data_IF_625664687799
#
_entry.id   IF_625664687799
#
_cell.length_a   1.000
_cell.length_b   1.000
_cell.length_c   1.000
_cell.angle_alpha   90.00
_cell.angle_beta   90.00
_cell.angle_gamma   90.00
#
_symmetry.space_group_name_H-M   'P 1'
#
loop_
_entity.id
_entity.type
_entity.pdbx_description
1 polymer ?
#
# COMPACT_ATOMS: atom_id res chain seq x y z
N UNK A 1 -1.54 -11.51 23.43
CA UNK A 1 -1.34 -11.84 22.00
C UNK A 1 -3.08 -12.60 21.78
N UNK A 2 -4.03 -13.16 22.33
CA UNK A 2 -5.03 -13.45 22.43
C UNK A 2 -6.11 -12.37 22.34
N UNK A 3 -6.03 -11.22 22.68
CA UNK A 3 -6.74 -10.27 22.12
C UNK A 3 -6.31 -9.05 21.06
N UNK A 4 -4.98 -9.22 20.73
CA UNK A 4 -5.14 -8.59 19.20
C UNK A 4 -5.30 -9.72 18.09
N UNK A 5 -5.10 -10.98 18.49
CA UNK A 5 -5.61 -11.46 17.10
C UNK A 5 -7.31 -11.70 16.85
N UNK A 6 -7.69 -11.30 18.67
CA UNK A 6 -9.49 -11.28 18.07
C UNK A 6 -9.96 -10.23 17.65
N UNK A 7 -9.02 -8.96 18.09
CA UNK A 7 -9.02 -7.83 16.63
C UNK A 7 -8.87 -8.14 15.68
N UNK A 8 -8.01 -8.52 15.28
CA UNK A 8 -7.58 -8.85 14.14
C UNK A 8 -8.64 -9.43 13.09
N UNK A 9 -9.00 -10.45 13.36
CA UNK A 9 -9.94 -11.62 13.50
C UNK A 9 -11.71 -10.52 12.77
N UNK A 10 -11.64 -9.74 13.80
CA UNK A 10 -12.77 -8.78 13.81
C UNK A 10 -12.59 -7.43 12.42
N UNK A 11 -11.66 -6.97 12.48
CA UNK A 11 -11.15 -6.31 11.54
C UNK A 11 -10.90 -6.62 10.44
N UNK A 12 -10.31 -7.84 9.87
CA UNK A 12 -10.40 -8.94 8.48
C UNK A 12 -11.79 -8.86 8.09
N UNK A 13 -12.44 -9.23 8.97
CA UNK A 13 -14.10 -9.44 8.43
C UNK A 13 -14.91 -7.98 7.51
N UNK A 14 -14.00 -7.01 8.10
CA UNK A 14 -15.07 -5.75 7.56
C UNK A 14 -13.87 -4.79 6.11
N UNK A 15 -13.17 -6.07 5.87
CA UNK A 15 -12.78 -6.08 4.90
C UNK A 15 -13.34 -6.97 3.59
N UNK A 16 -13.67 -6.16 2.63
CA UNK A 16 -14.33 -6.79 1.18
C UNK A 16 -12.99 -8.45 0.81
N UNK A 17 -12.76 -9.23 1.87
CA UNK A 17 -11.96 -10.43 1.14
C UNK A 17 -12.96 -11.99 1.32
N UNK A 18 -14.34 -11.52 2.05
CA UNK A 18 -14.78 -13.17 1.83
C UNK A 18 -14.37 -13.79 3.21
N UNK A 19 -13.24 -13.77 3.72
CA UNK A 19 -13.26 -14.57 4.82
C UNK A 19 -13.80 -14.29 5.60
N UNK A 20 -14.46 -15.23 6.40
CA UNK A 20 -15.44 -15.34 7.73
C UNK A 20 -14.46 -15.35 8.88
N UNK A 21 -13.64 -16.15 9.02
CA UNK A 21 -12.43 -16.77 10.53
C UNK A 21 -11.19 -16.77 9.38
N UNK A 22 -10.12 -17.30 10.57
CA UNK A 22 -9.18 -17.67 10.03
C UNK A 22 -8.75 -18.10 11.88
N UNK A 23 -7.60 -19.54 11.27
CA UNK A 23 -6.96 -20.02 12.43
C UNK A 23 -5.57 -19.95 12.07
N UNK A 24 -4.30 -19.72 13.03
CA UNK A 24 -3.32 -19.82 13.08
C UNK A 24 -2.81 -21.20 14.16
N UNK A 25 -1.90 -22.16 13.85
CA UNK A 25 -1.87 -23.50 14.62
C UNK A 25 -0.70 -23.72 13.75
N UNK A 26 0.87 -23.97 14.24
CA UNK A 26 1.94 -24.21 14.37
C UNK A 26 2.39 -23.54 13.16
N UNK A 27 2.32 -22.52 13.15
CA UNK A 27 2.97 -21.60 11.72
C UNK A 27 1.81 -21.65 10.22
N UNK A 28 0.97 -23.01 10.70
CA UNK A 28 0.09 -22.89 9.78
C UNK A 28 -1.75 -21.98 9.85
N UNK A 29 -1.72 -20.77 8.37
CA UNK A 29 -2.80 -20.35 8.44
C UNK A 29 -3.92 -21.12 7.77
N UNK A 30 -5.39 -20.84 8.29
CA UNK A 30 -6.43 -21.53 7.58
C UNK A 30 -7.08 -20.46 7.28
N UNK A 31 -7.95 -20.69 6.52
CA UNK A 31 -9.00 -19.50 6.38
C UNK A 31 -10.54 -20.18 6.20
N UNK A 32 -11.64 -19.49 6.31
CA UNK A 32 -13.01 -20.36 6.34
C UNK A 32 -13.95 -19.20 5.68
N UNK A 33 -14.39 -19.76 5.00
CA UNK A 33 -15.72 -18.91 4.05
C UNK A 33 -16.79 -19.49 4.28
N UNK A 34 -17.89 -19.31 3.91
CA UNK A 34 -19.26 -19.84 4.17
C UNK A 34 -19.63 -19.99 2.64
N UNK A 35 -20.29 -21.24 2.18
CA UNK A 35 -20.87 -22.06 1.08
C UNK A 35 -22.19 -21.05 0.95
N UNK A 36 -23.12 -21.70 -0.25
CA UNK A 36 -24.51 -21.36 -0.53
C UNK A 36 -25.52 -22.06 0.89
N UNK A 37 -25.20 -22.56 1.83
CA UNK A 37 -26.03 -22.92 2.83
C UNK A 37 -25.75 -22.16 4.05
N UNK A 38 -24.75 -21.45 4.14
CA UNK A 38 -24.17 -21.01 5.40
C UNK A 38 -23.32 -21.54 6.19
N UNK A 39 -22.50 -22.84 5.67
CA UNK A 39 -21.51 -23.63 6.71
C UNK A 39 -20.34 -23.09 6.11
N UNK A 40 -19.32 -23.39 7.10
CA UNK A 40 -17.86 -23.00 7.20
C UNK A 40 -17.41 -23.89 6.24
N UNK A 41 -16.81 -23.64 5.32
CA UNK A 41 -15.89 -24.06 4.30
C UNK A 41 -14.18 -23.76 4.77
N UNK A 42 -13.14 -24.85 5.12
CA UNK A 42 -11.36 -24.40 5.28
C UNK A 42 -11.13 -24.35 4.15
N UNK A 43 -10.51 -23.51 4.16
CA UNK A 43 -8.79 -23.31 3.16
C UNK A 43 -7.75 -23.61 3.31
N UNK A 44 -7.14 -24.07 2.59
CA UNK A 44 -5.30 -23.35 2.89
C UNK A 44 -5.02 -22.02 2.65
N UNK A 45 -4.29 -21.37 3.00
CA UNK A 45 -3.68 -20.13 3.36
C UNK A 45 -3.43 -19.72 1.22
N UNK A 46 -2.40 -20.93 1.00
CA UNK A 46 -2.18 -20.52 -0.93
C UNK A 46 -3.67 -20.76 -1.76
N UNK A 47 -4.45 -21.57 -0.96
CA UNK A 47 -5.65 -21.07 -2.03
C UNK A 47 -6.15 -20.02 -1.91
N UNK A 48 -6.15 -19.16 -1.26
CA UNK A 48 -6.43 -17.36 -0.97
C UNK A 48 -5.90 -16.89 -2.19
N UNK A 49 -6.64 -15.72 -2.75
CA UNK A 49 -5.94 -15.08 -3.39
C UNK A 49 -4.70 -14.04 -3.01
N UNK A 50 -3.51 -13.51 -3.67
CA UNK A 50 -2.69 -12.45 -2.69
C UNK A 50 -2.89 -11.46 -1.95
N UNK A 51 -3.88 -11.15 -2.77
CA UNK A 51 -4.46 -9.72 -1.97
C UNK A 51 -5.35 -10.18 -0.29
N UNK A 52 -5.94 -11.39 -0.23
CA UNK A 52 -6.55 -11.65 0.74
C UNK A 52 -5.27 -12.22 1.76
N UNK A 53 -4.57 -13.13 1.35
CA UNK A 53 -2.74 -13.48 1.82
C UNK A 53 -2.75 -12.13 2.39
N UNK A 54 -2.00 -11.21 1.83
CA UNK A 54 -2.04 -10.16 2.14
C UNK A 54 -2.38 -9.38 3.30
N UNK A 55 -3.68 -9.02 3.61
CA UNK A 55 -4.57 -8.79 4.36
C UNK A 55 -4.32 -9.29 5.62
N UNK A 56 -4.37 -11.02 5.64
CA UNK A 56 -4.33 -11.70 6.82
C UNK A 56 -3.28 -11.46 7.61
N UNK A 57 -1.92 -11.48 6.29
CA UNK A 57 -0.82 -11.37 6.74
C UNK A 57 -0.69 -9.93 7.68
N UNK A 58 -1.34 -8.54 6.93
CA UNK A 58 -0.85 -7.57 7.29
C UNK A 58 -1.51 -6.47 8.34
N UNK A 59 -2.31 -7.07 8.51
CA UNK A 59 -3.03 -6.48 9.75
C UNK A 59 -2.57 -6.75 10.87
N UNK A 60 -2.33 -7.68 11.51
CA UNK A 60 -2.01 -8.39 12.56
C UNK A 60 -0.64 -7.32 13.11
N UNK A 61 0.16 -7.13 11.79
CA UNK A 61 1.43 -6.53 12.04
C UNK A 61 1.08 -4.51 12.31
N UNK A 62 0.13 -4.26 11.04
CA UNK A 62 -0.27 -2.97 11.74
C UNK A 62 -1.06 -2.59 13.15
N UNK A 63 -1.60 -3.39 13.17
CA UNK A 63 -2.37 -3.00 14.98
C UNK A 63 -1.22 -3.43 16.24
N UNK A 64 -0.04 -4.42 16.12
CA UNK A 64 0.88 -4.07 16.72
C UNK A 64 2.04 -3.01 16.65
N UNK A 65 2.49 -1.94 15.64
CA UNK A 65 2.56 -0.85 15.36
C UNK A 65 2.27 0.08 16.07
N UNK A 66 0.91 0.13 15.79
CA UNK A 66 0.07 1.38 16.42
C UNK A 66 -0.11 1.22 17.52
N UNK A 67 -0.49 -0.41 18.18
CA UNK A 67 -0.28 -0.55 19.61
C UNK A 67 0.73 -0.30 20.14
N UNK A 68 1.83 -0.23 19.97
CA UNK A 68 3.33 0.25 20.75
C UNK A 68 4.62 1.64 20.38
N UNK A 69 3.47 1.88 19.20
CA UNK A 69 4.14 3.02 18.60
C UNK A 69 6.03 2.85 17.94
N UNK A 70 5.77 1.48 17.38
CA UNK A 70 6.72 0.78 16.85
C UNK A 70 6.73 1.30 15.06
N UNK A 71 8.07 1.22 14.45
CA UNK A 71 8.39 1.37 13.20
C UNK A 71 7.87 0.27 12.26
N UNK A 72 7.30 0.61 10.96
CA UNK A 72 7.03 -0.61 9.92
C UNK A 72 8.07 -0.26 8.66
N UNK A 73 8.49 -1.22 8.00
CA UNK A 73 9.10 -0.40 6.90
C UNK A 73 8.79 -1.48 5.81
N UNK A 74 8.25 -1.35 4.91
CA UNK A 74 7.58 -2.03 3.56
C UNK A 74 7.97 -1.88 2.75
N UNK A 75 8.46 -2.38 1.57
CA UNK A 75 9.10 -1.83 0.44
C UNK A 75 7.43 -2.71 -0.46
N UNK A 76 7.12 -2.01 -1.26
CA UNK A 76 5.78 -2.17 -2.18
C UNK A 76 4.54 -2.20 -1.27
N UNK A 77 4.46 -1.62 -0.55
CA UNK A 77 3.15 -1.38 0.55
C UNK A 77 1.57 -2.23 -0.08
N UNK A 78 1.16 -1.56 -1.16
CA UNK A 78 -0.08 -2.06 -2.06
C UNK A 78 0.27 -2.64 -2.52
N UNK A 79 1.34 -3.38 -2.63
CA UNK A 79 1.32 -4.91 -3.58
C UNK A 79 0.17 -5.80 -3.14
N UNK A 80 -0.76 -6.14 -4.25
CA UNK A 80 -1.54 -7.00 -4.25
C UNK A 80 -2.80 -6.57 -2.96
N UNK A 81 -2.68 -5.46 -2.90
CA UNK A 81 -3.84 -4.60 -1.96
C UNK A 81 -4.76 -3.78 -2.93
N UNK A 82 -6.03 -3.99 -2.79
CA UNK A 82 -6.85 -3.17 -3.56
C UNK A 82 -6.47 -1.62 -2.71
N UNK A 83 -6.74 -0.34 -3.78
CA UNK A 83 -5.85 1.60 -3.65
C UNK A 83 -6.76 1.41 -2.46
N UNK A 84 -8.28 1.32 -2.63
CA UNK A 84 -8.81 1.66 -1.47
C UNK A 84 -8.23 0.98 0.15
N UNK A 85 -7.89 0.03 0.32
CA UNK A 85 -7.55 -0.91 1.58
C UNK A 85 -6.31 -0.24 2.07
N UNK A 86 -5.34 -0.17 0.71
CA UNK A 86 -3.85 0.46 1.02
C UNK A 86 -4.08 2.08 1.68
N UNK A 87 -4.84 2.93 0.50
CA UNK A 87 -5.23 4.50 1.57
C UNK A 87 -5.78 4.25 2.78
N UNK A 88 -6.84 3.22 3.47
CA UNK A 88 -7.49 2.78 4.63
C UNK A 88 -6.31 2.77 5.66
N UNK A 89 -5.50 1.50 5.40
CA UNK A 89 -4.20 1.60 6.27
C UNK A 89 -3.42 2.48 6.37
N UNK A 90 -3.08 3.31 5.49
CA UNK A 90 -2.05 4.90 5.70
C UNK A 90 -3.01 5.70 6.42
N UNK A 91 -4.10 5.88 6.37
CA UNK A 91 -4.90 6.59 7.29
C UNK A 91 -4.87 6.49 8.57
N UNK A 92 -5.10 4.85 9.03
CA UNK A 92 -4.50 4.72 10.33
C UNK A 92 -3.48 5.45 10.97
N UNK A 93 -2.50 5.11 10.24
CA UNK A 93 -0.67 6.08 10.90
C UNK A 93 -1.42 7.64 10.75
N UNK A 94 -2.11 8.58 9.95
CA UNK A 94 -2.06 9.75 10.29
C UNK A 94 -3.46 10.07 10.73
N UNK A 95 -3.97 9.53 11.78
CA UNK A 95 -5.44 9.67 12.57
C UNK A 95 -4.88 9.79 14.20
N UNK A 96 -5.12 10.71 14.24
CA UNK A 96 -4.88 11.25 15.80
C UNK A 96 -5.21 10.35 16.95
N UNK A 97 -6.23 10.04 16.46
CA UNK A 97 -7.15 9.34 17.63
C UNK A 97 -7.18 7.30 17.62
N UNK A 98 -6.17 7.50 16.61
CA UNK A 98 -6.05 6.03 16.50
C UNK A 98 -4.58 5.86 16.98
N UNK A 99 -3.37 6.67 16.20
CA UNK A 99 -2.02 6.60 15.99
C UNK A 99 -1.44 7.77 17.93
N UNK A 100 -2.24 7.27 18.64
CA UNK A 100 -2.04 8.14 19.86
C UNK A 100 -0.17 7.80 19.94
N UNK A 101 -0.03 6.50 20.00
CA UNK A 101 1.73 5.69 20.23
C UNK A 101 2.57 6.66 19.51
N UNK A 102 1.98 7.30 18.34
CA UNK A 102 3.45 7.90 17.35
C UNK A 102 4.33 6.70 16.48
N UNK A 103 3.49 5.41 16.16
CA UNK A 103 3.98 4.34 15.32
C UNK A 103 4.77 5.14 13.86
N UNK A 104 5.09 4.91 13.08
CA UNK A 104 5.75 4.99 11.70
C UNK A 104 5.50 4.47 10.84
N UNK A 105 5.00 5.06 9.84
CA UNK A 105 4.86 3.80 8.70
C UNK A 105 5.87 4.74 7.60
N UNK A 106 7.16 3.07 7.26
CA UNK A 106 7.96 4.07 6.03
C UNK A 106 7.53 3.21 4.85
N UNK A 107 7.21 3.29 3.94
CA UNK A 107 7.16 2.48 2.45
C UNK A 107 7.87 2.88 1.14
N UNK A 108 8.10 2.28 0.52
CA UNK A 108 7.94 2.34 -0.84
C UNK A 108 6.73 2.09 -1.84
N UNK A 109 6.55 2.74 -2.96
CA UNK A 109 5.04 2.36 -3.81
C UNK A 109 5.26 3.02 -4.79
N UNK A 110 4.64 2.65 -6.21
CA UNK A 110 4.14 3.11 -7.31
C UNK A 110 2.96 3.47 -7.37
N UNK A 111 2.24 3.17 -6.34
CA UNK A 111 0.94 3.74 -6.57
C UNK A 111 0.49 5.22 -6.27
N UNK A 112 0.60 5.72 -6.98
CA UNK A 112 0.06 7.41 -7.03
C UNK A 112 -1.18 7.84 -6.16
N UNK A 113 -2.23 6.89 -6.21
CA UNK A 113 -3.54 7.42 -5.34
C UNK A 113 -3.05 7.77 -3.39
N UNK A 114 -2.07 6.82 -3.12
CA UNK A 114 -1.73 7.02 -2.21
C UNK A 114 -1.25 8.51 -1.70
N UNK A 115 -0.82 8.86 -2.81
CA UNK A 115 -0.56 10.81 -2.66
C UNK A 115 -1.98 11.65 -2.97
N UNK A 116 -3.08 10.88 -2.28
CA UNK A 116 -4.34 11.42 -2.61
C UNK A 116 -4.57 12.66 -1.37
N UNK A 117 -4.59 14.00 -1.54
CA UNK A 117 -5.37 14.30 -0.45
C UNK A 117 -6.02 13.86 0.91
N UNK A 118 -6.85 12.78 0.86
CA UNK A 118 -7.62 12.50 1.92
C UNK A 118 -6.44 11.47 2.92
N UNK A 119 -5.62 11.04 2.52
CA UNK A 119 -4.37 10.72 3.12
C UNK A 119 -3.63 11.79 4.05
N UNK A 120 -4.03 12.84 3.68
CA UNK A 120 -3.27 13.89 4.91
C UNK A 120 -1.77 13.53 5.07
N UNK A 121 -0.84 13.43 4.10
CA UNK A 121 0.48 13.63 3.20
C UNK A 121 0.24 14.72 3.87
N UNK A 122 1.81 15.00 4.45
CA UNK A 122 2.70 16.38 4.28
C UNK A 122 3.31 16.76 3.11
N UNK A 123 4.05 17.76 2.96
CA UNK A 123 4.86 17.38 1.47
C UNK A 123 6.47 17.11 2.67
N UNK A 124 7.16 17.43 3.66
CA UNK A 124 8.35 16.54 4.03
C UNK A 124 7.79 14.85 4.22
N UNK A 125 6.64 14.31 4.18
CA UNK A 125 6.86 12.77 4.24
C UNK A 125 6.31 12.31 3.07
N UNK A 126 6.61 12.91 1.64
CA UNK A 126 7.01 12.71 0.58
C UNK A 126 7.77 12.48 0.21
N UNK A 127 8.74 11.19 -0.29
CA UNK A 127 9.88 11.02 -0.84
C UNK A 127 9.55 11.15 -2.10
N UNK A 128 10.58 11.67 -3.51
CA UNK A 128 10.59 11.34 -4.52
C UNK A 128 12.07 10.55 -4.98
N UNK A 129 11.97 9.41 -6.16
CA UNK A 129 13.06 9.07 -6.24
C UNK A 129 13.07 9.16 -7.81
N UNK A 130 14.18 9.81 -8.18
CA UNK A 130 14.29 9.58 -10.24
C UNK A 130 16.26 9.45 -10.19
N UNK A 131 16.09 9.07 -12.07
CA UNK A 131 17.56 9.51 -12.25
C UNK A 131 17.66 10.41 -12.94
N UNK A 132 18.92 10.56 -12.88
CA UNK A 132 19.16 11.72 -13.40
C UNK A 132 19.68 11.50 -15.14
N UNK A 133 20.57 12.21 -15.81
CA UNK A 133 20.70 11.90 -17.47
C UNK A 133 22.04 11.10 -17.17
N UNK A 134 22.63 11.07 -16.17
CA UNK A 134 23.86 10.05 -16.11
C UNK A 134 23.56 8.62 -15.42
N UNK A 135 22.07 8.41 -14.92
CA UNK A 135 21.71 7.67 -14.44
C UNK A 135 21.94 7.01 -13.21
N UNK A 136 22.81 8.12 -12.27
CA UNK A 136 22.60 8.13 -10.82
C UNK A 136 20.85 8.81 -10.33
N UNK A 137 21.14 8.23 -9.18
CA UNK A 137 19.61 8.12 -8.36
C UNK A 137 19.67 9.57 -7.70
N UNK A 138 18.35 10.28 -7.83
CA UNK A 138 18.62 11.48 -6.93
C UNK A 138 17.11 11.00 -6.10
N UNK A 139 17.39 11.55 -4.92
CA UNK A 139 16.62 11.51 -3.94
C UNK A 139 15.82 12.67 -2.91
N UNK A 140 14.86 13.02 -3.14
CA UNK A 140 14.40 14.23 -2.13
C UNK A 140 12.98 14.62 -2.03
N UNK A 141 12.29 15.59 -0.87
CA UNK A 141 11.17 15.48 -0.32
C UNK A 141 10.71 16.25 -1.25
N UNK A 142 9.45 16.37 -1.51
CA UNK A 142 8.27 17.34 -1.96
C UNK A 142 8.52 18.99 -1.56
N UNK A 143 9.23 18.58 0.12
CA UNK A 143 9.41 19.72 1.01
C UNK A 143 10.36 20.75 0.46
N UNK A 144 11.40 20.24 -0.50
CA UNK A 144 12.35 20.45 -0.73
C UNK A 144 12.20 21.65 -2.87
N UNK A 145 11.33 21.23 -2.84
CA UNK A 145 10.90 21.71 -4.38
C UNK A 145 10.67 23.33 -3.75
N UNK A 146 11.23 24.32 -4.44
CA UNK A 146 11.04 25.84 -3.94
C UNK A 146 9.55 26.12 -4.88
N UNK A 147 8.48 26.69 -3.85
CA UNK A 147 7.16 27.23 -4.18
C UNK A 147 5.99 26.23 -4.39
N UNK A 148 6.36 24.72 -3.93
CA UNK A 148 5.18 23.85 -3.87
C UNK A 148 4.92 24.56 -2.45
N UNK A 149 3.39 24.02 -1.99
CA UNK A 149 2.43 24.28 -0.79
C UNK A 149 1.71 23.20 -0.77
N UNK A 150 1.17 23.21 0.49
CA UNK A 150 0.09 21.68 0.70
C UNK A 150 -0.85 21.72 -0.97
N UNK A 151 -1.67 20.56 -0.45
CA UNK A 151 -2.11 20.31 -2.01
C UNK A 151 -2.79 18.96 -2.77
N UNK A 152 -2.80 19.37 -3.83
CA UNK A 152 -3.09 17.58 -4.25
C UNK A 152 -1.90 16.89 -5.06
N UNK A 153 -0.82 16.52 -4.13
CA UNK A 153 0.31 15.88 -4.82
C UNK A 153 -0.05 14.85 -5.70
N UNK A 154 -0.71 14.20 -5.69
CA UNK A 154 -1.52 12.88 -6.95
C UNK A 154 -1.43 13.48 -8.08
N UNK A 155 -2.10 14.84 -8.18
CA UNK A 155 -2.44 15.43 -9.52
C UNK A 155 -1.08 16.33 -10.22
N UNK A 156 -0.35 16.27 -8.80
CA UNK A 156 1.23 17.29 -9.35
C UNK A 156 2.01 16.27 -9.69
N UNK A 157 2.18 15.16 -9.07
CA UNK A 157 2.90 13.96 -9.35
C UNK A 157 2.54 13.47 -10.98
N UNK A 158 1.11 13.17 -11.01
CA UNK A 158 0.69 12.92 -12.78
C UNK A 158 0.86 14.00 -13.44
N UNK A 159 0.80 15.20 -13.33
CA UNK A 159 1.13 16.23 -13.90
C UNK A 159 2.91 16.33 -14.41
N UNK A 160 3.18 15.62 -13.49
CA UNK A 160 4.91 15.85 -14.02
C UNK A 160 6.02 16.93 -13.27
N UNK A 161 4.73 17.60 -12.60
CA UNK A 161 5.44 19.02 -11.61
C UNK A 161 6.12 19.00 -10.44
N UNK A 162 6.15 17.37 -10.18
CA UNK A 162 6.96 17.40 -9.13
C UNK A 162 8.08 16.18 -9.13
N UNK A 163 8.17 16.00 -10.55
CA UNK A 163 9.41 15.10 -11.23
C UNK A 163 8.83 13.87 -10.65
N UNK A 164 9.91 12.47 -10.78
CA UNK A 164 9.91 11.17 -10.36
C UNK A 164 8.74 10.17 -11.40
N UNK A 165 8.64 11.15 -12.50
CA UNK A 165 7.83 10.12 -13.42
C UNK A 165 9.01 9.55 -14.45
N UNK A 166 8.23 8.08 -14.66
CA UNK A 166 9.66 7.62 -15.72
C UNK A 166 9.34 8.82 -17.47
N UNK A 167 10.67 8.56 -17.67
CA UNK A 167 11.01 9.12 -19.08
C UNK A 167 10.70 8.08 -20.11
N UNK A 168 9.68 8.32 -20.87
CA UNK A 168 9.63 7.15 -22.37
C UNK A 168 9.46 8.02 -23.65
N UNK A 169 10.23 7.67 -24.41
CA UNK A 169 10.58 7.83 -25.76
C UNK A 169 9.20 7.51 -26.62
N UNK A 170 8.20 8.06 -26.32
CA UNK A 170 7.31 7.34 -26.53
C UNK A 170 6.96 7.22 -28.35
N UNK A 171 6.99 8.49 -29.18
CA UNK A 171 7.24 8.43 -30.09
C UNK A 171 8.22 8.05 -31.04
N UNK A 172 10.01 7.66 -30.71
CA UNK A 172 10.68 7.52 -31.30
C UNK A 172 10.28 5.39 -30.95
N UNK A 173 10.01 4.97 -29.65
CA UNK A 173 9.94 3.78 -29.65
C UNK A 173 8.60 2.85 -30.01
N UNK A 174 7.46 3.90 -30.96
CA UNK A 174 6.22 3.48 -31.45
C UNK A 174 6.81 3.29 -32.90
N UNK A 175 7.36 4.35 -33.08
CA UNK A 175 7.59 4.73 -34.63
C UNK A 175 8.50 3.50 -35.08
N UNK A 176 9.73 3.02 -34.35
CA UNK A 176 10.19 1.77 -34.54
C UNK A 176 9.79 0.42 -34.59
N UNK A 177 8.96 0.12 -33.51
CA UNK A 177 7.85 -1.01 -33.10
C UNK A 177 6.98 -0.80 -34.72
N UNK A 178 6.42 0.32 -34.63
CA UNK A 178 5.96 0.26 -36.15
C UNK A 178 6.97 -0.17 -37.71
N UNK A 179 7.92 0.20 -38.13
CA UNK A 179 9.26 -0.40 -39.00
C UNK A 179 8.92 -1.67 -38.60
N UNK A 180 9.44 -2.07 -37.55
CA UNK A 180 9.53 -3.22 -37.14
C UNK A 180 8.25 -4.75 -37.67
N UNK A 181 7.60 -4.61 -37.30
CA UNK A 181 5.85 -5.20 -37.27
C UNK A 181 5.47 -4.94 -39.43
N UNK A 182 5.75 -4.03 -39.99
CA UNK A 182 6.08 -3.38 -41.56
C UNK A 182 6.62 -4.63 -42.24
N UNK A 183 7.49 -4.32 -41.61
CA UNK A 183 9.12 -5.81 -42.64
C UNK A 183 8.39 -6.74 -42.21
#
# INVERSE_FOLDING_TARGET
>A
WEDLLKLSKSLIQKIDIQVVDFDEKDGVVKTFHLNNLGEKIEFEFDDESSGTQRVISFIPAILLMLKYGRIILVDEFERSLHPEIAQYILGLFNDPEININNAQFIFATHDTTLLNPENKLRRDQINLVEKNSKGETELYAVSDIKGIREGNFEKWYLEGRLGGMPTIAKETFRHELIDYIKS
#
